data_IF_659762398105
#
_entry.id   IF_659762398105
#
_cell.length_a   1.000
_cell.length_b   1.000
_cell.length_c   1.000
_cell.angle_alpha   90.00
_cell.angle_beta   90.00
_cell.angle_gamma   90.00
#
_symmetry.space_group_name_H-M   'P 1'
#
loop_
_entity.id
_entity.type
_entity.pdbx_description
1 polymer ?
#
# COMPACT_ATOMS: atom_id res chain seq x y z
N UNK A 1 -11.73 -46.57 27.67
CA UNK A 1 -11.61 -45.59 28.95
C UNK A 1 -9.99 -46.21 28.91
N UNK A 2 -9.37 -45.32 28.00
CA UNK A 2 -8.34 -45.01 28.29
C UNK A 2 -7.71 -44.43 29.89
N UNK A 3 -6.61 -45.76 30.47
CA UNK A 3 -5.81 -44.71 31.66
C UNK A 3 -4.61 -44.46 31.09
N UNK A 4 -4.49 -42.77 31.09
CA UNK A 4 -3.41 -42.43 31.58
C UNK A 4 -2.49 -42.60 32.46
N UNK A 5 -1.26 -43.12 32.50
CA UNK A 5 -0.62 -43.50 33.60
C UNK A 5 0.23 -42.20 33.98
N UNK A 6 0.89 -42.02 35.22
CA UNK A 6 1.21 -40.45 35.43
C UNK A 6 2.53 -40.63 35.45
N UNK A 7 3.29 -39.47 35.20
CA UNK A 7 4.64 -39.09 35.23
C UNK A 7 5.43 -39.04 34.37
N UNK A 8 5.39 -38.47 33.09
CA UNK A 8 6.67 -37.68 32.77
C UNK A 8 7.34 -36.70 32.78
N UNK A 9 7.68 -36.54 34.35
CA UNK A 9 9.00 -35.54 34.73
C UNK A 9 10.15 -35.62 33.22
N UNK A 10 9.68 -34.56 32.43
CA UNK A 10 10.76 -34.38 31.26
C UNK A 10 12.20 -33.64 31.89
N UNK A 11 13.09 -34.09 31.93
CA UNK A 11 14.25 -33.87 32.26
C UNK A 11 14.91 -32.79 31.58
N UNK A 12 15.20 -31.30 32.71
CA UNK A 12 15.19 -29.89 31.68
C UNK A 12 16.71 -30.25 31.42
N UNK A 13 16.96 -30.70 30.11
CA UNK A 13 18.42 -30.39 29.77
C UNK A 13 18.94 -28.91 30.04
N UNK A 14 20.20 -28.82 29.84
CA UNK A 14 20.72 -27.34 30.24
C UNK A 14 20.69 -26.61 28.62
N UNK A 15 20.30 -26.98 27.55
CA UNK A 15 19.49 -26.76 26.34
C UNK A 15 18.50 -25.95 26.47
N UNK A 16 17.24 -26.26 27.51
CA UNK A 16 16.03 -25.70 27.88
C UNK A 16 16.41 -24.61 28.92
N UNK A 17 17.10 -25.07 30.15
CA UNK A 17 17.42 -23.56 30.59
C UNK A 17 18.14 -22.35 29.61
N UNK A 18 19.30 -22.86 28.56
CA UNK A 18 19.72 -21.68 27.85
C UNK A 18 18.45 -21.25 26.97
N UNK A 19 17.73 -21.76 26.81
CA UNK A 19 16.72 -21.35 25.74
C UNK A 19 15.49 -20.55 26.80
N UNK A 20 15.48 -20.84 28.00
CA UNK A 20 14.52 -20.10 28.87
C UNK A 20 15.20 -18.42 28.84
N UNK A 21 16.43 -18.83 28.96
CA UNK A 21 17.10 -17.32 29.46
C UNK A 21 17.42 -16.15 28.15
N UNK A 22 17.45 -17.26 27.04
CA UNK A 22 17.33 -16.31 25.70
C UNK A 22 15.79 -15.36 25.36
N UNK A 23 14.52 -16.44 26.18
CA UNK A 23 13.31 -15.96 26.00
C UNK A 23 13.47 -14.62 26.51
N UNK A 24 13.96 -14.74 28.10
CA UNK A 24 13.77 -13.93 29.21
C UNK A 24 14.51 -12.48 29.02
N UNK A 25 15.47 -12.52 28.13
CA UNK A 25 16.14 -11.63 27.91
C UNK A 25 15.27 -11.20 25.94
N UNK A 26 14.77 -11.58 25.42
CA UNK A 26 14.35 -11.30 24.59
C UNK A 26 12.61 -10.68 24.88
N UNK A 27 12.06 -11.07 26.19
CA UNK A 27 10.93 -10.41 26.36
C UNK A 27 11.17 -8.78 27.05
N UNK A 28 12.77 -8.76 27.77
CA UNK A 28 13.11 -7.75 28.49
C UNK A 28 13.63 -6.51 26.85
N UNK A 29 13.76 -7.06 25.80
CA UNK A 29 14.19 -6.27 24.85
C UNK A 29 12.82 -5.61 23.75
N UNK A 30 11.60 -6.41 24.00
CA UNK A 30 9.99 -5.79 23.43
C UNK A 30 9.35 -5.35 24.35
N UNK A 31 9.45 -4.53 25.95
CA UNK A 31 8.56 -3.31 26.53
C UNK A 31 8.49 -3.60 27.99
N UNK A 32 8.81 -3.04 28.37
CA UNK A 32 8.41 -2.76 29.58
C UNK A 32 6.90 -2.43 29.95
N UNK A 33 6.27 -3.09 30.58
CA UNK A 33 4.79 -3.31 30.17
C UNK A 33 3.84 -2.01 31.19
N UNK A 34 5.25 -1.58 31.82
CA UNK A 34 4.82 0.15 32.67
C UNK A 34 5.08 1.13 31.58
N UNK A 35 5.79 1.38 30.54
CA UNK A 35 5.93 2.69 29.85
C UNK A 35 4.53 2.79 29.03
N UNK A 36 3.80 3.65 29.55
CA UNK A 36 2.47 4.18 28.30
C UNK A 36 3.41 4.92 26.88
N UNK A 37 3.34 4.32 26.14
CA UNK A 37 3.79 4.83 25.05
C UNK A 37 2.83 5.88 24.81
N UNK A 38 3.20 6.59 23.71
CA UNK A 38 2.22 7.53 23.01
C UNK A 38 1.56 6.91 22.28
N UNK A 39 -0.08 7.40 23.36
CA UNK A 39 -1.39 6.89 22.51
C UNK A 39 -1.06 6.79 20.97
N UNK A 40 -1.60 6.33 20.22
CA UNK A 40 -1.51 5.57 18.69
C UNK A 40 -3.21 6.56 18.50
N UNK A 41 -2.92 7.68 18.10
CA UNK A 41 -3.83 8.78 17.42
C UNK A 41 -3.85 8.02 15.73
N UNK A 42 -4.85 7.18 15.47
CA UNK A 42 -5.35 6.80 14.26
C UNK A 42 -6.05 8.14 13.30
N UNK A 43 -6.07 9.02 13.91
CA UNK A 43 -6.67 10.15 12.94
C UNK A 43 -5.56 11.26 12.93
N UNK A 44 -4.53 11.05 13.43
CA UNK A 44 -3.31 12.03 12.89
C UNK A 44 -2.52 11.83 11.63
N UNK A 45 -2.66 12.53 10.46
CA UNK A 45 -1.84 12.36 9.29
C UNK A 45 -0.59 12.13 9.76
N UNK A 46 -0.07 10.85 9.14
CA UNK A 46 1.36 10.58 9.93
C UNK A 46 1.99 11.83 10.36
N UNK A 47 2.68 11.47 11.42
CA UNK A 47 3.41 12.35 12.12
C UNK A 47 4.99 11.76 11.36
N UNK A 48 5.69 12.45 11.50
CA UNK A 48 6.73 11.68 10.85
C UNK A 48 7.88 11.35 12.12
N UNK A 49 8.63 9.74 11.85
CA UNK A 49 8.92 9.01 12.32
C UNK A 49 9.64 9.97 13.46
N UNK A 50 9.75 9.69 14.44
CA UNK A 50 10.47 10.33 15.74
C UNK A 50 11.89 9.31 15.39
N UNK A 51 13.23 10.41 15.56
CA UNK A 51 14.24 9.96 15.39
C UNK A 51 15.02 9.27 16.53
N UNK A 52 15.95 8.05 16.13
CA UNK A 52 16.07 7.09 17.59
C UNK A 52 17.41 8.18 18.16
N UNK A 53 17.49 8.38 19.45
CA UNK A 53 18.50 9.43 20.20
C UNK A 53 19.79 8.59 19.57
N UNK A 54 20.61 9.77 19.28
CA UNK A 54 22.49 8.93 18.38
C UNK A 54 23.01 10.22 17.64
N UNK A 55 23.64 11.17 18.72
CA UNK A 55 24.51 12.32 18.46
C UNK A 55 24.50 12.46 16.89
N UNK A 56 24.59 14.01 16.66
CA UNK A 56 25.06 14.66 15.62
C UNK A 56 24.08 14.26 14.08
N UNK A 57 23.20 15.30 13.88
CA UNK A 57 22.59 15.34 12.80
C UNK A 57 22.44 17.07 13.14
N UNK A 58 23.43 17.54 12.23
CA UNK A 58 23.94 19.37 11.97
C UNK A 58 22.30 19.98 11.80
N UNK A 59 22.28 20.87 11.99
CA UNK A 59 20.53 22.02 11.99
C UNK A 59 20.56 21.96 10.39
N UNK A 60 21.23 21.97 9.04
CA UNK A 60 21.09 22.12 7.70
C UNK A 60 20.43 20.14 6.84
N UNK A 61 20.15 19.51 8.09
CA UNK A 61 19.32 17.94 7.62
C UNK A 61 17.87 18.91 7.99
N UNK A 62 17.32 19.68 8.43
CA UNK A 62 16.12 19.96 9.14
C UNK A 62 14.87 20.75 7.84
N UNK A 63 15.90 21.18 6.79
CA UNK A 63 15.48 21.77 5.48
C UNK A 63 15.69 20.91 4.46
N UNK A 64 16.07 19.71 4.49
CA UNK A 64 16.59 18.59 3.84
C UNK A 64 15.03 17.88 4.06
N UNK A 65 14.11 17.44 4.69
CA UNK A 65 13.21 16.17 4.22
C UNK A 65 12.14 16.64 2.99
N UNK A 66 11.35 17.91 2.85
CA UNK A 66 10.83 18.45 1.62
C UNK A 66 11.33 18.10 0.65
N UNK A 67 12.45 18.33 0.40
CA UNK A 67 13.17 17.91 -1.34
C UNK A 67 13.53 16.38 -1.30
N UNK A 68 14.00 15.59 -0.37
CA UNK A 68 14.09 14.17 0.20
C UNK A 68 12.17 13.95 -0.69
N UNK A 69 10.92 14.43 -0.11
CA UNK A 69 9.32 13.21 -0.18
C UNK A 69 9.14 14.32 -2.04
N UNK A 70 9.89 15.57 -2.13
CA UNK A 70 9.40 15.69 -3.41
C UNK A 70 10.09 15.06 -4.47
N UNK A 71 11.30 14.53 -4.50
CA UNK A 71 12.14 14.06 -4.87
C UNK A 71 11.50 12.39 -5.23
N UNK A 72 11.14 11.98 -3.62
CA UNK A 72 10.64 10.07 -3.79
C UNK A 72 9.32 9.98 -4.63
N UNK A 73 8.32 11.01 -4.20
CA UNK A 73 7.53 11.17 -5.14
C UNK A 73 6.92 11.09 -6.18
N UNK A 74 8.29 12.23 -6.75
CA UNK A 74 8.61 11.98 -8.52
C UNK A 74 8.97 11.00 -9.06
N UNK A 75 10.00 9.95 -7.88
CA UNK A 75 10.65 8.85 -8.33
C UNK A 75 9.05 7.62 -8.27
N UNK A 76 8.38 7.96 -7.38
CA UNK A 76 6.97 6.82 -7.11
C UNK A 76 6.41 6.67 -8.44
N UNK A 77 6.06 8.20 -8.70
CA UNK A 77 5.38 8.73 -10.35
C UNK A 77 5.59 8.35 -11.05
N UNK A 78 6.95 8.00 -11.57
CA UNK A 78 7.91 7.66 -12.73
C UNK A 78 7.60 6.14 -12.38
N UNK A 79 7.63 5.42 -11.12
CA UNK A 79 7.83 3.85 -11.09
C UNK A 79 6.43 3.54 -11.27
N UNK A 80 5.37 4.33 -11.06
CA UNK A 80 3.77 3.79 -11.47
C UNK A 80 3.48 3.70 -12.95
N UNK A 81 4.19 5.08 -13.53
CA UNK A 81 3.72 5.09 -15.12
C UNK A 81 4.72 3.89 -15.80
N UNK A 82 5.60 3.43 -15.39
CA UNK A 82 6.70 2.56 -16.02
C UNK A 82 5.97 0.92 -15.86
N UNK A 83 5.09 0.70 -14.52
CA UNK A 83 4.29 -0.49 -14.72
C UNK A 83 2.75 -0.69 -15.36
N UNK A 84 2.44 0.46 -16.12
CA UNK A 84 1.37 0.65 -16.50
C UNK A 84 0.99 -0.48 -18.21
N UNK A 85 0.54 -1.13 -18.33
CA UNK A 85 -0.08 -1.72 -19.71
C UNK A 85 0.87 -1.19 -21.16
N UNK A 86 1.26 -1.42 -21.73
CA UNK A 86 1.60 -0.76 -22.92
C UNK A 86 0.67 -0.13 -23.71
N UNK A 87 -0.36 -0.49 -24.03
CA UNK A 87 -1.16 0.39 -24.12
C UNK A 87 -1.98 1.42 -23.59
N UNK A 88 -1.36 1.34 -22.39
CA UNK A 88 -2.15 2.59 -21.58
C UNK A 88 -0.83 4.11 -21.51
N UNK A 89 0.72 3.40 -21.42
CA UNK A 89 1.83 3.83 -21.83
C UNK A 89 1.50 4.92 -23.19
N UNK A 90 1.06 4.36 -24.44
CA UNK A 90 0.62 5.08 -25.06
C UNK A 90 -0.25 6.34 -25.29
N UNK A 91 -1.33 6.12 -24.56
CA UNK A 91 -2.09 7.22 -24.26
C UNK A 91 -1.42 8.39 -23.85
N UNK A 92 -0.35 8.28 -23.11
CA UNK A 92 0.40 9.62 -22.37
C UNK A 92 1.64 9.63 -22.93
N UNK A 93 2.45 9.02 -24.47
CA UNK A 93 2.87 9.64 -25.42
C UNK A 93 2.23 10.22 -26.24
N UNK A 94 0.98 9.85 -26.86
CA UNK A 94 -0.05 10.01 -28.24
C UNK A 94 -0.67 10.75 -28.06
N UNK A 95 -1.29 11.00 -27.15
CA UNK A 95 -2.36 11.96 -26.45
C UNK A 95 -2.06 13.03 -25.52
N UNK A 96 -0.97 13.14 -25.20
CA UNK A 96 -0.59 14.02 -24.66
C UNK A 96 -1.01 13.75 -22.63
N UNK A 97 -1.36 12.88 -22.70
CA UNK A 97 -2.00 12.52 -21.31
C UNK A 97 -1.08 12.55 -19.59
N UNK A 98 -1.01 13.36 -19.17
CA UNK A 98 -0.19 13.45 -17.94
C UNK A 98 -0.69 13.19 -16.75
N UNK A 99 -2.21 12.94 -17.03
CA UNK A 99 -2.90 12.87 -15.64
C UNK A 99 -2.66 11.17 -15.39
N UNK A 100 -1.46 11.07 -14.19
CA UNK A 100 -1.43 10.22 -13.63
C UNK A 100 -2.91 8.78 -12.87
N UNK A 101 -3.78 10.02 -11.98
CA UNK A 101 -4.52 8.72 -11.72
C UNK A 101 -5.64 8.62 -12.68
N UNK A 102 -5.75 8.66 -13.86
CA UNK A 102 -6.62 9.33 -15.12
C UNK A 102 -5.75 7.60 -15.81
N UNK A 103 -4.72 7.36 -16.30
CA UNK A 103 -4.10 6.57 -16.53
C UNK A 103 -4.39 5.20 -16.15
N UNK A 104 -3.87 5.28 -14.67
CA UNK A 104 -4.06 4.18 -13.71
C UNK A 104 -5.29 3.72 -13.24
N UNK A 105 -6.76 4.53 -13.70
CA UNK A 105 -7.93 4.11 -13.73
C UNK A 105 -8.11 3.36 -15.10
N UNK A 106 -7.49 3.91 -16.14
CA UNK A 106 -7.66 3.00 -17.07
C UNK A 106 -7.20 1.84 -17.36
N UNK A 107 -6.04 1.60 -16.92
CA UNK A 107 -5.23 0.59 -16.41
C UNK A 107 -5.63 -0.82 -16.35
N UNK A 108 -6.15 -0.47 -14.71
CA UNK A 108 -7.21 -1.25 -13.63
C UNK A 108 -8.28 -1.83 -14.64
N UNK A 109 -9.16 -1.06 -15.45
CA UNK A 109 -10.07 -1.08 -16.00
C UNK A 109 -9.91 -2.36 -16.82
N UNK A 110 -8.32 -1.80 -18.13
CA UNK A 110 -8.35 -2.57 -19.27
C UNK A 110 -7.78 -3.75 -19.03
N UNK A 111 -7.06 -3.95 -17.65
CA UNK A 111 -6.89 -5.15 -17.09
C UNK A 111 -7.32 -6.29 -16.10
N UNK A 112 -8.68 -5.69 -15.90
CA UNK A 112 -9.81 -6.48 -15.08
C UNK A 112 -10.77 -6.73 -16.65
N UNK A 113 -11.25 -6.34 -17.72
CA UNK A 113 -11.53 -6.87 -19.13
C UNK A 113 -11.18 -7.66 -20.22
N UNK A 114 -9.03 -7.61 -20.16
CA UNK A 114 -8.23 -8.48 -20.19
C UNK A 114 -8.74 -9.82 -19.55
N UNK A 115 -8.82 -9.89 -18.03
CA UNK A 115 -9.05 -11.00 -17.55
C UNK A 115 -10.16 -11.69 -17.56
N UNK A 116 -11.49 -11.10 -18.27
CA UNK A 116 -12.60 -11.17 -18.68
C UNK A 116 -12.53 -11.44 -19.91
N UNK A 117 -11.67 -12.13 -20.71
CA UNK A 117 -11.26 -12.41 -22.27
C UNK A 117 -11.68 -11.02 -23.11
N UNK A 118 -11.60 -9.75 -22.50
CA UNK A 118 -12.25 -8.52 -23.28
C UNK A 118 -13.67 -8.22 -22.98
N UNK A 119 -14.37 -8.76 -22.56
CA UNK A 119 -15.87 -8.75 -21.81
C UNK A 119 -15.41 -7.29 -21.22
N UNK A 120 -16.87 -6.82 -20.65
CA UNK A 120 -16.71 -5.75 -19.71
C UNK A 120 -16.64 -6.32 -18.52
N UNK A 121 -15.92 -5.69 -17.52
CA UNK A 121 -15.60 -6.41 -16.15
C UNK A 121 -16.41 -5.40 -15.28
N UNK A 122 -16.85 -5.86 -14.04
CA UNK A 122 -17.26 -5.10 -12.72
C UNK A 122 -16.30 -4.21 -12.26
N UNK A 123 -16.16 -3.11 -12.31
CA UNK A 123 -15.19 -2.45 -11.03
C UNK A 123 -15.81 -1.11 -10.19
N UNK A 124 -16.05 -1.35 -9.30
CA UNK A 124 -16.50 0.04 -8.38
C UNK A 124 -15.76 0.88 -7.83
N UNK A 125 -16.02 2.24 -8.26
CA UNK A 125 -15.18 3.72 -8.08
C UNK A 125 -14.50 3.45 -6.59
N UNK A 126 -15.11 2.99 -5.11
CA UNK A 126 -14.64 2.91 -4.10
C UNK A 126 -12.89 1.49 -4.07
N UNK A 127 -13.17 0.71 -4.91
CA UNK A 127 -11.91 -0.30 -4.82
C UNK A 127 -11.03 0.68 -5.47
N UNK A 128 -11.34 0.82 -6.84
CA UNK A 128 -10.36 1.83 -8.01
C UNK A 128 -9.94 2.72 -7.05
N UNK A 129 -10.08 3.47 -6.45
CA UNK A 129 -9.91 4.75 -5.44
C UNK A 129 -9.23 4.44 -4.52
N UNK A 130 -8.72 3.39 -3.95
CA UNK A 130 -8.34 2.73 -2.70
C UNK A 130 -6.90 2.13 -3.40
N UNK A 131 -7.17 1.59 -4.34
CA UNK A 131 -6.04 1.61 -5.34
C UNK A 131 -4.83 2.26 -5.95
N UNK A 132 -5.27 3.71 -5.92
CA UNK A 132 -4.82 4.60 -6.48
C UNK A 132 -4.11 5.65 -5.77
N UNK A 133 -4.53 5.82 -4.45
CA UNK A 133 -5.01 6.58 -3.46
C UNK A 133 -5.95 7.74 -3.46
N UNK A 134 -6.96 7.58 -4.16
CA UNK A 134 -7.45 9.06 -4.46
C UNK A 134 -8.90 8.64 -3.41
N UNK A 135 -9.74 10.16 -3.70
CA UNK A 135 -11.01 9.55 -3.54
C UNK A 135 -12.10 9.23 -3.91
N UNK A 136 -13.41 8.33 -3.23
CA UNK A 136 -14.27 7.36 -4.18
C UNK A 136 -14.94 8.49 -4.87
N UNK A 137 -15.04 9.95 -4.62
CA UNK A 137 -15.91 11.01 -5.64
C UNK A 137 -14.97 11.49 -6.40
N UNK A 138 -13.45 11.53 -6.36
CA UNK A 138 -12.73 11.93 -7.24
C UNK A 138 -12.55 10.76 -8.01
N UNK A 139 -12.62 9.41 -7.51
CA UNK A 139 -12.70 8.65 -8.71
C UNK A 139 -13.73 8.08 -9.59
N UNK A 140 -14.91 8.64 -9.83
CA UNK A 140 -16.01 8.55 -9.99
C UNK A 140 -15.99 9.99 -10.91
N UNK A 141 -15.38 11.14 -10.84
CA UNK A 141 -15.28 12.53 -11.96
C UNK A 141 -13.95 11.95 -12.78
N UNK A 142 -13.02 11.10 -12.54
CA UNK A 142 -12.05 10.53 -13.94
C UNK A 142 -12.80 9.34 -14.24
N UNK A 143 -13.48 8.62 -13.87
CA UNK A 143 -14.53 7.66 -14.82
C UNK A 143 -15.11 8.14 -15.67
N UNK A 144 -16.37 9.09 -15.13
CA UNK A 144 -17.09 10.18 -15.91
C UNK A 144 -15.89 10.67 -17.31
N UNK A 145 -15.07 11.12 -16.73
CA UNK A 145 -14.07 11.84 -18.13
C UNK A 145 -13.24 10.92 -18.79
N UNK A 146 -12.99 9.75 -18.20
CA UNK A 146 -12.28 9.37 -19.15
C UNK A 146 -13.44 8.15 -20.33
N UNK A 147 -14.52 8.15 -19.84
CA UNK A 147 -15.67 7.82 -20.27
C UNK A 147 -15.97 8.65 -21.64
N UNK A 148 -15.81 9.85 -21.04
CA UNK A 148 -16.10 11.15 -22.21
C UNK A 148 -15.58 11.21 -23.48
N UNK A 149 -14.24 11.01 -22.99
CA UNK A 149 -12.90 10.73 -23.48
C UNK A 149 -12.80 9.90 -24.55
N UNK A 150 -13.44 8.47 -24.51
CA UNK A 150 -14.02 7.28 -25.25
C UNK A 150 -12.86 6.32 -25.06
N UNK A 151 -12.20 6.41 -23.49
CA UNK A 151 -11.06 5.50 -23.43
C UNK A 151 -11.94 3.87 -22.84
N UNK A 152 -12.64 4.45 -22.09
CA UNK A 152 -13.46 3.29 -21.40
C UNK A 152 -15.23 3.41 -21.82
N UNK A 153 -15.94 2.54 -21.70
CA UNK A 153 -17.27 2.77 -21.74
C UNK A 153 -17.87 2.11 -20.61
N UNK A 154 -19.03 3.07 -19.99
CA UNK A 154 -19.64 2.69 -19.00
C UNK A 154 -20.66 1.34 -19.68
N UNK A 155 -21.24 0.35 -18.55
CA UNK A 155 -22.25 -0.35 -18.52
C UNK A 155 -23.29 -0.04 -17.38
N UNK A 156 -24.53 -1.09 -17.50
CA UNK A 156 -25.28 -0.76 -16.06
C UNK A 156 -24.73 -1.77 -15.10
N UNK A 157 -24.62 -1.40 -13.53
CA UNK A 157 -24.37 -1.73 -12.57
C UNK A 157 -22.87 -1.79 -12.34
N UNK A 158 -22.18 -1.09 -12.64
CA UNK A 158 -20.35 -0.61 -12.45
C UNK A 158 -19.93 -1.29 -13.24
N UNK A 159 -20.04 -2.31 -14.73
CA UNK A 159 -19.80 -2.62 -15.49
C UNK A 159 -18.82 -1.53 -16.26
N UNK A 160 -17.95 -2.01 -16.97
CA UNK A 160 -16.93 -0.99 -17.69
C UNK A 160 -15.96 -1.74 -19.13
N UNK A 161 -16.34 -1.63 -20.12
CA UNK A 161 -15.31 -1.74 -20.99
C UNK A 161 -14.26 -0.91 -21.42
N UNK A 162 -12.80 -2.10 -21.44
CA UNK A 162 -11.79 -1.14 -22.15
C UNK A 162 -11.89 -1.05 -24.04
N UNK A 163 -11.76 0.42 -23.95
CA UNK A 163 -11.91 0.65 -25.87
C UNK A 163 -10.33 1.13 -26.50
N UNK A 164 -9.76 0.50 -25.66
CA UNK A 164 -7.96 -0.05 -25.91
C UNK A 164 -7.63 -0.92 -25.91
#
# INVERSE_FOLDING_TARGET
MIHLGPNLTRRDTDETRASRRRAAAVATTFGDRNQKGPALDFNAKASPAAPSSGMGVSFADAYAPSWKAEMAERDERAARLDKLPPAVQRLATEQGMTELPMLEVIAIISRACKTMGGNPAQCWASDIGRAIGVSTQKTEEILREAAQRGFIEPRANSYWRSKL
#
